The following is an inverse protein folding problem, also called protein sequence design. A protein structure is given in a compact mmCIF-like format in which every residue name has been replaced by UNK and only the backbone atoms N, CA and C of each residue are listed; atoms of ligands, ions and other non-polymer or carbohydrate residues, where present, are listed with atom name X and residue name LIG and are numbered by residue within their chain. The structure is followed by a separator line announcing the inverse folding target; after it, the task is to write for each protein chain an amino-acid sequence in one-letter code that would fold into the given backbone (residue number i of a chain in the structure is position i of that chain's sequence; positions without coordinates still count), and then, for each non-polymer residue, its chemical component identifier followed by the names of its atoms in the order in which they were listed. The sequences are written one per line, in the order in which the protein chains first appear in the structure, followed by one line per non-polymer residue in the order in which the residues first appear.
data_IF_780101600623
#
_entry.id   IF_780101600623
#
_cell.length_a   1.000
_cell.length_b   1.000
_cell.length_c   1.000
_cell.angle_alpha   90.00
_cell.angle_beta   90.00
_cell.angle_gamma   90.00
#
_symmetry.space_group_name_H-M   'P 1'
#
loop_
_entity.id
_entity.type
_entity.pdbx_description
1 polymer ?
#
# COMPACT_ATOMS: atom_id res chain seq x y z
N UNK A 1 16.10 18.08 30.55
CA UNK A 1 15.11 17.58 29.71
C UNK A 1 15.00 16.98 28.09
N UNK A 2 14.77 15.85 28.36
CA UNK A 2 15.14 14.75 26.86
C UNK A 2 14.29 16.19 25.58
N UNK A 3 14.82 16.24 24.63
CA UNK A 3 13.68 16.67 23.53
C UNK A 3 13.18 15.95 23.15
N UNK A 4 11.91 16.13 22.16
CA UNK A 4 10.85 15.29 21.13
C UNK A 4 12.45 14.51 20.20
N UNK A 5 12.61 13.57 19.90
CA UNK A 5 13.30 12.84 18.89
C UNK A 5 12.70 11.56 18.25
N UNK A 6 13.23 12.10 16.85
CA UNK A 6 13.10 10.43 15.85
C UNK A 6 14.18 10.61 15.40
N UNK A 7 13.99 8.45 15.39
CA UNK A 7 14.99 8.10 14.98
C UNK A 7 14.37 6.81 14.51
N UNK A 8 15.53 5.95 13.33
CA UNK A 8 15.11 4.81 12.79
C UNK A 8 16.78 4.22 13.34
N UNK A 9 16.21 2.96 14.04
CA UNK A 9 17.32 1.54 14.73
C UNK A 9 16.72 0.25 13.72
N UNK A 10 17.98 -0.35 13.22
CA UNK A 10 18.23 -1.29 12.74
C UNK A 10 18.92 -2.70 13.53
N UNK A 11 18.45 -3.24 13.53
CA UNK A 11 19.02 -4.41 14.46
C UNK A 11 18.46 -6.04 13.62
N UNK A 12 19.88 -6.16 12.54
CA UNK A 12 19.33 -7.46 11.74
C UNK A 12 18.56 -7.09 10.75
N UNK A 13 16.97 -7.77 10.83
CA UNK A 13 15.65 -7.69 10.04
C UNK A 13 14.65 -6.78 10.69
N UNK A 14 15.11 -6.34 11.96
CA UNK A 14 14.00 -5.57 12.53
C UNK A 14 14.50 -4.19 12.78
N UNK A 15 13.41 -3.31 11.68
CA UNK A 15 13.56 -1.77 11.68
C UNK A 15 13.13 -0.80 12.89
N UNK A 16 13.44 -0.56 13.79
CA UNK A 16 12.25 0.64 14.80
C UNK A 16 12.35 1.79 14.35
N UNK A 17 11.49 2.12 13.60
CA UNK A 17 11.06 4.08 14.15
C UNK A 17 10.37 4.14 15.22
N UNK A 18 11.08 5.50 15.42
CA UNK A 18 10.88 5.65 17.15
C UNK A 18 10.57 6.76 17.16
N UNK A 19 9.64 7.69 17.69
CA UNK A 19 9.23 8.81 18.49
C UNK A 19 8.84 9.08 19.28
N UNK A 20 10.04 9.41 20.21
CA UNK A 20 10.28 9.73 22.11
C UNK A 20 9.86 11.56 21.94
N UNK A 21 8.53 11.61 22.78
CA UNK A 21 7.82 13.20 23.23
C UNK A 21 8.44 12.79 24.42
N UNK A 22 7.71 14.28 25.17
CA UNK A 22 8.02 14.07 26.72
C UNK A 22 7.31 13.22 27.93
N UNK A 23 6.10 12.64 27.00
CA UNK A 23 4.87 12.02 28.07
C UNK A 23 4.62 10.74 27.33
N UNK A 24 5.02 10.42 26.39
CA UNK A 24 4.96 9.20 25.44
C UNK A 24 5.89 8.51 24.82
N UNK A 25 6.25 7.42 24.02
CA UNK A 25 6.90 7.15 23.09
C UNK A 25 6.40 5.86 22.00
N UNK A 26 6.24 6.20 20.54
CA UNK A 26 6.13 5.62 19.43
C UNK A 26 6.95 4.70 18.58
N UNK A 27 6.70 3.46 18.60
CA UNK A 27 7.69 2.83 18.19
C UNK A 27 6.60 1.97 16.83
N UNK A 28 7.00 2.19 15.88
CA UNK A 28 6.90 1.63 14.71
C UNK A 28 7.74 0.58 14.11
N UNK A 29 7.32 -1.02 14.48
CA UNK A 29 8.29 -2.35 14.66
C UNK A 29 8.36 -2.46 13.01
N UNK A 30 8.97 -2.45 11.83
CA UNK A 30 9.12 -3.15 10.78
C UNK A 30 9.93 -4.42 10.42
N UNK A 31 9.52 -5.40 10.05
CA UNK A 31 10.24 -6.72 9.90
C UNK A 31 10.65 -6.91 8.16
N UNK A 32 11.55 -6.71 7.88
CA UNK A 32 11.74 -6.90 6.66
C UNK A 32 11.37 -8.42 5.84
N UNK A 33 11.94 -9.64 7.30
CA UNK A 33 12.10 -10.45 6.43
C UNK A 33 10.37 -11.21 5.82
N UNK A 34 9.05 -10.50 6.74
CA UNK A 34 8.05 -10.77 6.66
C UNK A 34 7.76 -9.94 5.09
N UNK A 35 8.25 -8.98 4.92
CA UNK A 35 7.92 -8.26 3.59
C UNK A 35 7.76 -8.69 2.49
N UNK A 36 6.54 -8.50 2.01
CA UNK A 36 6.10 -9.30 0.41
C UNK A 36 5.91 -8.01 -0.63
N UNK A 37 6.56 -6.97 -0.32
CA UNK A 37 6.40 -5.90 -1.04
C UNK A 37 4.95 -5.64 -1.98
N UNK A 38 3.82 -6.04 -1.27
CA UNK A 38 2.49 -5.64 -1.39
C UNK A 38 2.04 -4.15 -1.96
N UNK A 39 3.03 -3.44 -1.13
CA UNK A 39 2.37 -1.49 -1.01
C UNK A 39 1.35 -1.32 -0.72
N UNK A 40 0.78 -2.07 0.17
CA UNK A 40 -0.47 -1.49 0.82
C UNK A 40 -0.20 -0.27 1.84
N UNK A 41 0.69 -0.64 2.12
CA UNK A 41 1.41 0.60 3.54
C UNK A 41 1.41 1.96 2.92
N UNK A 42 1.54 1.97 1.13
CA UNK A 42 1.84 2.99 0.96
C UNK A 42 0.20 3.64 0.47
N UNK A 43 -0.30 2.90 0.13
CA UNK A 43 -1.98 3.20 0.02
C UNK A 43 -2.59 3.72 0.87
N UNK A 44 -2.66 2.90 1.46
CA UNK A 44 -3.38 3.53 2.64
C UNK A 44 -2.77 4.69 3.59
N UNK A 45 -1.47 4.92 3.45
CA UNK A 45 -1.20 6.22 4.47
C UNK A 45 -1.77 7.43 4.06
N UNK A 46 -2.18 8.17 5.29
CA UNK A 46 -3.16 9.39 4.87
C UNK A 46 -2.07 10.37 4.76
N UNK A 47 -0.94 10.76 4.99
CA UNK A 47 0.46 11.34 4.78
C UNK A 47 0.18 11.63 3.44
N UNK A 48 -0.17 13.08 2.91
CA UNK A 48 0.17 13.33 0.56
C UNK A 48 1.55 13.98 0.95
N UNK A 49 2.46 14.12 0.13
CA UNK A 49 3.27 15.19 0.38
C UNK A 49 3.05 15.56 -1.13
N UNK A 50 3.13 16.94 -1.51
CA UNK A 50 3.26 17.50 -3.07
C UNK A 50 4.58 18.01 -2.73
N UNK A 51 5.49 17.52 -3.34
CA UNK A 51 6.94 18.41 -3.79
C UNK A 51 6.30 19.28 -5.38
N UNK A 52 6.20 20.12 -5.10
CA UNK A 52 6.31 20.82 -6.21
C UNK A 52 7.30 21.52 -6.56
N UNK A 53 8.36 21.24 -7.71
CA UNK A 53 8.84 22.43 -8.44
C UNK A 53 9.47 21.76 -9.39
N UNK A 54 9.00 22.31 -10.81
CA UNK A 54 9.66 22.04 -12.31
C UNK A 54 9.38 20.91 -12.93
N UNK A 55 8.84 20.16 -12.34
CA UNK A 55 8.25 18.37 -13.28
C UNK A 55 6.48 18.18 -13.56
N UNK A 56 6.48 17.90 -14.37
CA UNK A 56 5.51 17.54 -15.12
C UNK A 56 5.08 15.62 -14.61
N UNK A 57 5.23 15.60 -12.70
CA UNK A 57 5.28 13.97 -12.57
C UNK A 57 4.42 14.51 -11.05
N UNK A 58 3.10 13.85 -10.47
CA UNK A 58 2.55 14.01 -9.26
C UNK A 58 3.40 13.25 -8.57
N UNK A 59 4.63 13.32 -8.41
CA UNK A 59 4.87 12.56 -6.89
C UNK A 59 4.62 12.73 -5.81
N UNK A 60 3.46 12.21 -5.36
CA UNK A 60 2.53 12.19 -3.88
C UNK A 60 3.87 11.04 -3.13
N UNK A 61 4.90 11.85 -2.52
CA UNK A 61 5.27 11.39 -1.28
C UNK A 61 4.30 10.98 0.36
N UNK A 62 4.13 9.82 0.24
CA UNK A 62 3.59 8.93 1.55
C UNK A 62 4.61 9.21 2.65
N UNK A 63 4.46 9.07 3.71
CA UNK A 63 5.27 8.63 4.63
C UNK A 63 6.08 7.36 4.73
N UNK A 64 6.01 6.57 4.10
CA UNK A 64 6.21 5.42 3.96
C UNK A 64 6.33 4.57 2.80
N UNK A 65 7.14 4.28 1.96
CA UNK A 65 7.36 3.94 0.26
C UNK A 65 8.55 2.84 0.06
N UNK A 66 8.53 2.59 -1.13
CA UNK A 66 9.87 2.17 -1.65
C UNK A 66 11.13 2.87 -1.21
N UNK A 67 12.41 2.38 -1.62
CA UNK A 67 13.81 3.53 -0.99
C UNK A 67 13.29 4.46 -2.70
N UNK A 68 13.39 3.82 -3.56
CA UNK A 68 12.81 5.18 -4.82
C UNK A 68 11.74 5.83 -5.13
N UNK A 69 10.75 5.16 -4.72
CA UNK A 69 9.80 6.10 -4.20
C UNK A 69 9.70 7.16 -3.61
N UNK A 70 10.71 7.40 -2.52
CA UNK A 70 11.19 8.18 -1.73
C UNK A 70 12.12 8.69 -1.85
N UNK A 71 12.95 8.45 -3.16
CA UNK A 71 14.64 8.73 -3.10
C UNK A 71 15.43 9.14 -1.65
N UNK A 72 15.40 8.18 -1.45
CA UNK A 72 16.48 7.51 -0.05
C UNK A 72 17.06 6.76 -0.51
N UNK A 73 18.53 6.50 -0.41
CA UNK A 73 19.84 5.87 -0.90
C UNK A 73 18.88 4.41 0.85
N UNK A 74 19.08 2.92 0.34
CA UNK A 74 18.69 2.47 1.64
C UNK A 74 18.62 0.90 0.81
N UNK A 75 19.08 -0.17 1.56
CA UNK A 75 18.74 -1.24 1.45
C UNK A 75 17.53 -1.99 1.74
N UNK A 76 16.65 -1.23 2.85
CA UNK A 76 15.26 -1.88 3.06
C UNK A 76 13.82 -1.99 2.20
N UNK A 77 13.60 -3.03 1.84
CA UNK A 77 12.34 -3.07 1.00
C UNK A 77 11.51 -1.72 0.98
N UNK A 78 11.68 -1.51 2.40
CA UNK A 78 10.45 0.10 2.15
C UNK A 78 11.31 0.64 3.52
N UNK A 79 10.67 2.00 3.11
CA UNK A 79 11.52 3.40 4.16
C UNK A 79 10.51 4.09 4.62
N UNK A 80 10.22 4.57 5.74
CA UNK A 80 9.78 5.47 6.77
C UNK A 80 10.29 6.81 6.73
N UNK A 81 9.64 7.77 6.21
CA UNK A 81 10.25 9.08 6.68
C UNK A 81 9.06 9.64 7.49
N UNK A 82 10.54 9.43 8.93
CA UNK A 82 9.90 9.84 10.50
C UNK A 82 9.37 11.66 10.51
N UNK A 83 9.65 12.42 9.93
CA UNK A 83 9.42 13.51 9.87
C UNK A 83 7.60 13.63 9.51
N UNK A 84 7.35 13.23 8.79
CA UNK A 84 6.46 13.51 7.72
C UNK A 84 5.18 12.19 8.62
N UNK A 85 5.42 11.37 9.07
CA UNK A 85 4.59 9.98 9.35
C UNK A 85 4.05 10.59 10.97
N UNK A 86 2.90 10.01 10.86
CA UNK A 86 2.02 11.15 11.58
C UNK A 86 1.83 9.72 12.63
N UNK A 87 2.40 8.85 12.86
CA UNK A 87 2.49 7.43 13.86
C UNK A 87 0.72 6.82 13.88
N UNK A 88 -0.34 6.81 12.57
CA UNK A 88 -1.77 6.90 13.13
C UNK A 88 -1.77 5.46 13.04
N UNK A 89 -1.15 4.09 12.75
CA UNK A 89 -0.95 2.88 12.81
C UNK A 89 -1.74 2.33 11.35
N UNK A 90 -2.13 3.10 10.23
CA UNK A 90 -3.15 2.74 9.23
C UNK A 90 -2.17 1.58 8.45
N UNK A 91 -0.69 2.18 8.29
CA UNK A 91 -0.36 0.75 7.41
C UNK A 91 0.22 -0.04 8.42
N UNK A 92 0.18 -0.73 9.81
CA UNK A 92 -0.03 -2.00 10.39
C UNK A 92 -1.61 -2.52 10.51
N UNK A 93 -2.26 -1.52 10.39
CA UNK A 93 -3.95 -1.98 9.99
C UNK A 93 -3.84 -2.92 8.86
N UNK A 94 -3.49 -2.44 7.47
CA UNK A 94 -3.76 -2.78 6.65
C UNK A 94 -2.75 -4.17 5.56
N UNK A 95 -1.33 -4.21 6.40
CA UNK A 95 -0.39 -5.21 5.82
C UNK A 95 -0.57 -6.64 6.20
N UNK A 96 -0.83 -6.68 4.71
CA UNK A 96 -1.14 -8.40 4.52
C UNK A 96 -0.15 -9.13 5.11
N UNK A 97 1.08 -9.03 5.48
CA UNK A 97 2.21 -9.49 5.81
C UNK A 97 2.67 -9.86 7.02
N UNK A 98 1.41 -9.08 8.05
CA UNK A 98 2.03 -8.47 8.92
C UNK A 98 3.36 -8.10 9.56
N UNK A 99 4.03 -7.18 8.58
CA UNK A 99 5.22 -6.81 8.97
C UNK A 99 5.62 -5.63 9.52
N UNK A 100 4.35 -4.92 9.89
CA UNK A 100 4.55 -3.64 10.86
C UNK A 100 3.67 -3.89 12.16
N UNK A 101 4.27 -2.94 13.34
CA UNK A 101 3.57 -3.00 14.12
C UNK A 101 3.40 -1.78 14.99
N UNK A 102 2.27 -1.18 15.23
CA UNK A 102 2.80 0.46 16.57
C UNK A 102 2.39 -0.05 17.47
N UNK A 103 3.42 0.47 18.55
CA UNK A 103 3.14 0.68 19.80
C UNK A 103 3.35 1.74 20.14
N UNK A 104 2.51 2.00 21.49
CA UNK A 104 2.60 3.37 22.34
C UNK A 104 2.75 3.29 23.39
N UNK A 105 3.79 3.59 23.96
CA UNK A 105 4.31 3.70 25.11
C UNK A 105 4.59 1.88 26.21
N UNK A 106 5.25 1.12 25.14
CA UNK A 106 5.30 0.04 24.83
C UNK A 106 3.95 -1.10 24.56
N UNK A 107 3.25 -0.83 24.59
CA UNK A 107 2.01 -1.68 24.16
C UNK A 107 1.17 -1.29 23.03
N UNK A 108 1.27 -2.58 22.21
CA UNK A 108 0.94 -2.60 21.08
C UNK A 108 -0.70 -2.12 20.89
N UNK A 109 -0.74 -0.90 19.90
CA UNK A 109 -2.07 -0.32 19.74
C UNK A 109 -2.45 0.45 18.50
N UNK A 110 -3.78 0.32 18.64
CA UNK A 110 -3.51 0.80 16.52
C UNK A 110 -5.19 1.74 17.30
N UNK A 111 -4.83 3.23 18.07
CA UNK A 111 -5.95 4.17 18.35
C UNK A 111 -6.61 4.41 17.32
N UNK A 112 -6.82 4.16 16.51
CA UNK A 112 -7.28 4.30 15.16
C UNK A 112 -8.63 3.10 14.99
N UNK A 113 -8.61 1.86 15.27
CA UNK A 113 -9.16 0.90 15.43
C UNK A 113 -10.03 1.04 17.01
N UNK A 114 -9.40 1.58 17.71
CA UNK A 114 -9.90 1.34 19.58
C UNK A 114 -11.14 2.17 18.80
N UNK A 115 -10.73 3.47 18.55
CA UNK A 115 -11.67 4.62 19.00
C UNK A 115 -12.97 4.44 17.78
N UNK A 116 -13.15 3.92 16.77
CA UNK A 116 -14.04 3.06 16.06
C UNK A 116 -13.84 4.12 14.42
N UNK A 117 -12.49 4.45 14.03
CA UNK A 117 -12.16 5.39 12.88
C UNK A 117 -11.76 4.57 11.81
N UNK A 118 -11.09 3.46 12.15
CA UNK A 118 -10.84 2.15 11.16
C UNK A 118 -11.54 1.13 11.86
N UNK A 119 -12.38 0.60 10.55
CA UNK A 119 -13.36 -0.39 11.35
C UNK A 119 -12.34 -2.11 11.38
N UNK A 120 -13.24 -2.80 11.60
CA UNK A 120 -12.72 -4.10 11.55
C UNK A 120 -13.38 -4.78 10.17
N UNK A 121 -12.40 -5.71 9.77
CA UNK A 121 -12.82 -6.36 8.16
C UNK A 121 -12.65 -8.15 8.23
N UNK A 122 -13.11 -9.06 8.24
CA UNK A 122 -12.82 -10.36 7.90
C UNK A 122 -11.57 -10.34 7.42
N UNK A 123 -10.39 -11.08 7.73
CA UNK A 123 -9.59 -11.53 7.20
C UNK A 123 -9.69 -12.95 6.79
N UNK A 124 -8.92 -13.52 5.29
CA UNK A 124 -8.72 -15.00 5.24
C UNK A 124 -6.99 -14.84 5.10
N UNK A 125 -6.69 -16.00 6.40
CA UNK A 125 -5.37 -15.84 6.58
C UNK A 125 -4.42 -17.25 5.94
N UNK A 126 -3.76 -17.54 5.59
CA UNK A 126 -2.85 -18.72 4.86
C UNK A 126 -1.53 -18.51 4.86
N UNK A 127 -0.82 -19.22 4.84
CA UNK A 127 0.47 -19.61 5.67
C UNK A 127 1.26 -19.65 3.93
N UNK A 128 2.30 -19.23 3.56
CA UNK A 128 3.23 -19.48 2.29
C UNK A 128 4.12 -20.48 2.63
N UNK A 129 4.84 -21.06 1.40
CA UNK A 129 5.56 -22.20 1.32
C UNK A 129 6.65 -21.53 2.59
N UNK A 130 6.88 -20.29 2.54
CA UNK A 130 8.12 -19.82 3.39
C UNK A 130 7.81 -20.10 4.74
N UNK A 131 6.74 -20.42 5.32
CA UNK A 131 5.91 -20.51 6.66
C UNK A 131 5.87 -19.13 7.14
N UNK A 132 5.22 -18.00 6.34
CA UNK A 132 4.53 -16.96 6.85
C UNK A 132 3.86 -16.75 6.39
N UNK A 133 3.06 -16.17 7.30
CA UNK A 133 1.40 -15.87 7.33
C UNK A 133 1.44 -14.57 6.49
N UNK A 134 -0.18 -14.64 5.57
CA UNK A 134 -0.59 -13.42 4.85
C UNK A 134 -1.78 -13.22 4.74
N UNK A 135 -2.65 -12.65 4.87
CA UNK A 135 -4.01 -12.53 4.77
C UNK A 135 -4.28 -11.99 3.81
N UNK A 136 -5.74 -11.91 3.06
CA UNK A 136 -6.76 -11.26 2.27
C UNK A 136 -7.83 -10.30 2.35
N UNK A 137 -7.61 -9.01 2.43
CA UNK A 137 -8.40 -8.47 2.73
C UNK A 137 -9.20 -7.73 1.82
N UNK A 138 -8.95 -8.11 0.57
CA UNK A 138 -9.88 -6.68 -0.31
C UNK A 138 -10.13 -8.14 -1.01
N UNK A 139 -11.75 -8.39 -2.20
CA UNK A 139 -12.07 -8.37 -3.01
C UNK A 139 -11.99 -8.35 -4.36
N UNK A 140 -11.93 -8.96 -5.30
CA UNK A 140 -11.91 -8.11 -6.73
C UNK A 140 -11.26 -9.41 -7.15
N UNK A 141 -10.87 -8.90 -8.73
CA UNK A 141 -10.78 -9.69 -9.34
C UNK A 141 -9.55 -9.62 -10.56
N UNK A 142 -8.59 -10.42 -11.02
CA UNK A 142 -7.25 -10.29 -11.82
C UNK A 142 -7.40 -11.09 -13.05
N UNK A 143 -6.98 -10.42 -14.43
CA UNK A 143 -6.59 -11.04 -16.10
C UNK A 143 -5.62 -10.54 -16.39
N UNK A 144 -4.78 -11.93 -16.40
CA UNK A 144 -3.46 -11.87 -17.55
C UNK A 144 -3.92 -11.89 -18.55
N UNK A 145 -3.06 -11.63 -19.96
CA UNK A 145 -3.34 -11.88 -21.16
C UNK A 145 -2.09 -11.90 -21.56
N UNK A 146 -1.48 -13.27 -21.78
CA UNK A 146 0.30 -13.58 -22.28
C UNK A 146 -0.04 -14.08 -23.64
N UNK A 147 0.82 -13.13 -24.67
CA UNK A 147 1.12 -13.33 -25.97
C UNK A 147 2.28 -14.03 -25.91
N UNK A 148 3.01 -13.91 -25.01
CA UNK A 148 4.39 -14.52 -25.22
C UNK A 148 5.05 -15.79 -25.33
N UNK A 149 5.95 -16.20 -26.29
CA UNK A 149 6.58 -17.38 -26.39
C UNK A 149 7.22 -17.99 -25.81
N UNK A 150 7.88 -17.52 -25.28
CA UNK A 150 9.63 -18.18 -24.52
C UNK A 150 8.85 -18.42 -23.07
N UNK A 151 8.60 -19.52 -22.60
CA UNK A 151 8.33 -19.99 -21.89
C UNK A 151 9.19 -19.72 -20.56
N UNK A 152 10.41 -19.49 -20.79
CA UNK A 152 11.16 -18.84 -19.42
C UNK A 152 11.27 -17.48 -19.20
N UNK A 153 10.64 -16.93 -19.95
CA UNK A 153 10.28 -15.21 -19.80
C UNK A 153 8.57 -15.08 -19.02
N UNK A 154 8.06 -16.34 -19.21
CA UNK A 154 6.94 -16.83 -18.42
C UNK A 154 7.00 -16.78 -16.96
N UNK A 155 7.56 -17.83 -16.87
CA UNK A 155 8.17 -18.75 -15.58
C UNK A 155 9.08 -17.54 -14.92
N UNK A 156 9.49 -16.36 -15.39
CA UNK A 156 10.50 -15.12 -14.80
C UNK A 156 9.35 -14.15 -14.30
N UNK A 157 8.34 -14.16 -15.10
CA UNK A 157 7.50 -13.39 -14.54
C UNK A 157 6.18 -14.14 -13.80
N UNK A 158 6.05 -15.27 -13.64
CA UNK A 158 5.37 -16.20 -12.66
C UNK A 158 6.06 -15.76 -10.98
N UNK A 159 7.74 -15.76 -11.41
CA UNK A 159 8.15 -16.18 -9.95
C UNK A 159 8.11 -14.48 -9.19
N UNK A 160 8.20 -13.30 -9.82
CA UNK A 160 7.68 -12.21 -9.42
C UNK A 160 6.43 -11.82 -8.19
N UNK A 161 5.75 -13.21 -8.54
CA UNK A 161 4.80 -12.93 -7.57
C UNK A 161 5.32 -13.34 -5.88
N UNK A 162 5.06 -12.15 -5.14
CA UNK A 162 5.63 -12.81 -3.60
C UNK A 162 4.59 -13.21 -3.02
N UNK A 163 3.30 -14.24 -3.62
CA UNK A 163 2.20 -15.13 -2.82
C UNK A 163 2.58 -16.22 -3.25
N UNK A 164 3.52 -16.41 -4.41
CA UNK A 164 3.32 -17.68 -4.93
C UNK A 164 1.97 -17.89 -5.38
N UNK A 165 0.91 -17.45 -6.19
CA UNK A 165 -0.32 -17.20 -6.58
C UNK A 165 -0.32 -17.33 -8.37
N UNK A 166 1.17 -17.15 -8.91
CA UNK A 166 1.13 -17.35 -10.53
C UNK A 166 1.48 -18.55 -10.48
N UNK A 167 1.62 -19.02 -11.86
CA UNK A 167 2.60 -20.92 -12.26
C UNK A 167 2.39 -20.41 -14.51
N UNK A 168 3.13 -21.42 -14.66
CA UNK A 168 2.95 -21.48 -16.30
C UNK A 168 2.36 -22.64 -16.15
N UNK A 169 1.81 -22.90 -17.37
CA UNK A 169 1.02 -23.50 -17.81
C UNK A 169 1.09 -23.69 -19.68
N UNK A 170 1.70 -24.20 -20.25
CA UNK A 170 2.35 -24.37 -21.59
C UNK A 170 3.06 -22.37 -21.62
N UNK A 171 2.18 -21.92 -22.64
CA UNK A 171 2.81 -20.73 -22.73
C UNK A 171 1.54 -19.43 -21.94
N UNK A 172 0.59 -19.70 -21.02
CA UNK A 172 -0.29 -18.80 -20.25
C UNK A 172 0.05 -19.16 -18.75
N UNK A 173 -0.31 -17.72 -18.23
CA UNK A 173 0.09 -17.67 -16.81
C UNK A 173 -1.36 -18.45 -15.63
N UNK A 174 -1.24 -18.88 -15.48
CA UNK A 174 -2.40 -19.54 -14.46
C UNK A 174 -2.41 -18.90 -13.13
N UNK A 175 -3.34 -18.59 -12.65
CA UNK A 175 -3.49 -17.78 -11.12
C UNK A 175 -4.48 -18.28 -10.60
N UNK A 176 -3.72 -18.39 -9.26
CA UNK A 176 -4.15 -19.05 -8.14
C UNK A 176 -5.61 -18.10 -7.28
N UNK A 177 -6.82 -18.20 -7.55
CA UNK A 177 -7.29 -17.02 -6.73
C UNK A 177 -7.16 -16.67 -5.50
N UNK A 178 -7.31 -18.40 -4.70
CA UNK A 178 -6.98 -18.46 -3.20
C UNK A 178 -5.67 -17.81 -2.62
N UNK A 179 -4.95 -17.77 -3.32
CA UNK A 179 -3.55 -17.72 -3.53
C UNK A 179 -3.27 -16.31 -3.55
N UNK A 180 -4.32 -15.05 -4.55
CA UNK A 180 -3.75 -13.95 -4.91
C UNK A 180 -4.72 -13.01 -3.72
N UNK A 181 -3.66 -12.23 -3.44
CA UNK A 181 -4.04 -11.33 -2.29
C UNK A 181 -4.74 -9.56 -3.28
N UNK A 182 -4.51 -9.96 -4.41
CA UNK A 182 -4.64 -8.99 -5.59
C UNK A 182 -3.92 -7.80 -5.22
N UNK A 183 -2.24 -7.78 -5.22
CA UNK A 183 -1.75 -6.51 -4.32
C UNK A 183 -1.29 -5.71 -4.82
N UNK A 184 -1.25 -5.72 -6.84
CA UNK A 184 -0.47 -5.05 -8.03
C UNK A 184 0.43 -5.13 -8.29
N UNK A 185 1.05 -6.38 -7.21
CA UNK A 185 2.77 -6.26 -7.87
C UNK A 185 3.06 -6.88 -9.12
N UNK A 186 2.30 -7.54 -9.59
CA UNK A 186 2.07 -8.15 -11.24
C UNK A 186 1.83 -7.70 -12.04
N UNK A 187 0.89 -6.28 -11.92
CA UNK A 187 0.33 -5.55 -12.65
C UNK A 187 1.77 -4.43 -13.08
N UNK A 188 2.83 -3.97 -11.97
CA UNK A 188 3.53 -3.35 -11.93
C UNK A 188 4.94 -4.18 -12.97
N UNK A 189 5.09 -5.45 -12.22
CA UNK A 189 6.15 -6.07 -13.18
C UNK A 189 5.76 -6.06 -14.46
N UNK A 190 4.42 -6.70 -14.97
CA UNK A 190 4.34 -6.69 -16.50
C UNK A 190 4.74 -5.52 -17.40
N UNK A 191 5.08 -4.21 -16.49
CA UNK A 191 5.37 -3.26 -17.25
C UNK A 191 6.94 -3.51 -17.95
N UNK A 192 8.06 -4.21 -17.42
CA UNK A 192 9.30 -5.31 -17.96
C UNK A 192 8.93 -5.90 -18.75
N UNK A 193 7.75 -6.69 -19.25
CA UNK A 193 7.19 -7.45 -20.26
C UNK A 193 6.65 -7.39 -21.48
N UNK A 194 7.15 -7.06 -22.54
CA UNK A 194 6.48 -6.60 -23.47
C UNK A 194 5.14 -7.37 -23.96
N UNK A 195 5.35 -8.61 -23.75
CA UNK A 195 4.03 -9.85 -24.20
C UNK A 195 3.21 -9.98 -23.02
N UNK A 196 3.07 -9.19 -22.18
CA UNK A 196 2.49 -10.22 -20.52
C UNK A 196 1.50 -8.53 -20.07
N UNK A 197 0.18 -8.44 -20.61
CA UNK A 197 -0.63 -7.72 -19.60
C UNK A 197 -1.64 -7.94 -18.41
N UNK A 198 -1.12 -7.49 -17.11
CA UNK A 198 -2.24 -7.52 -15.97
C UNK A 198 -3.00 -6.67 -15.78
N UNK A 199 -4.13 -6.82 -15.25
CA UNK A 199 -5.42 -6.07 -14.93
C UNK A 199 -5.49 -6.17 -13.77
N UNK A 200 -5.59 -5.76 -12.82
CA UNK A 200 -5.65 -6.35 -10.93
C UNK A 200 -7.41 -5.33 -10.72
N UNK A 201 -8.38 -5.72 -10.50
CA UNK A 201 -9.09 -4.77 -9.85
C UNK A 201 -9.46 -4.95 -8.26
N UNK A 202 -9.56 -4.35 -7.51
CA UNK A 202 -9.95 -4.43 -6.31
C UNK A 202 -11.63 -3.77 -6.50
N UNK A 203 -12.44 -4.77 -6.06
CA UNK A 203 -13.95 -4.17 -5.36
C UNK A 203 -14.37 -3.82 -4.29
N UNK A 204 -14.11 -4.39 -3.59
CA UNK A 204 -14.18 -4.14 -1.74
C UNK A 204 -13.38 -4.36 -0.69
N UNK A 205 -13.79 -4.25 0.38
CA UNK A 205 -13.10 -5.21 1.35
C UNK A 205 -13.95 -6.50 1.98
N UNK A 206 -13.33 -7.28 2.31
CA UNK A 206 -13.81 -8.69 3.05
C UNK A 206 -14.90 -7.75 4.21
N UNK A 207 -16.34 -8.41 4.54
CA UNK A 207 -17.13 -7.93 5.19
C UNK A 207 -16.62 -7.27 6.63
N UNK A 208 -17.25 -5.91 6.24
CA UNK A 208 -16.67 -4.61 7.49
C UNK A 208 -17.73 -4.71 8.51
N UNK A 209 -17.06 -4.91 9.87
CA UNK A 209 -18.39 -4.85 10.43
C UNK A 209 -18.24 -3.13 10.87
N UNK A 210 -19.37 -2.34 11.70
CA UNK A 210 -19.57 -1.06 11.69
C UNK A 210 -19.63 -0.06 10.51
N UNK A 211 -19.81 0.81 11.15
CA UNK A 211 -19.94 2.05 10.26
C UNK A 211 -18.63 2.97 10.74
N UNK A 212 -18.41 3.21 8.88
CA UNK A 212 -16.84 3.81 9.08
C UNK A 212 -16.79 5.43 8.77
N UNK A 213 -15.64 6.17 9.16
CA UNK A 213 -16.01 7.47 9.04
C UNK A 213 -15.76 7.57 7.86
N UNK A 214 -16.26 9.25 7.55
CA UNK A 214 -16.08 9.95 6.25
C UNK A 214 -14.46 9.92 5.87
N UNK A 215 -13.20 10.23 6.67
CA UNK A 215 -11.91 10.00 6.68
C UNK A 215 -11.50 8.56 6.11
N UNK A 216 -12.04 7.50 6.70
CA UNK A 216 -11.86 6.17 6.25
C UNK A 216 -12.51 5.78 4.30
N UNK A 217 -13.55 6.73 4.34
CA UNK A 217 -14.07 6.32 3.12
C UNK A 217 -13.02 6.85 1.79
N UNK A 218 -12.35 7.54 2.12
CA UNK A 218 -11.18 7.97 1.21
C UNK A 218 -9.76 7.24 1.58
N UNK A 219 -9.91 6.44 2.29
CA UNK A 219 -8.82 5.92 2.72
C UNK A 219 -8.60 4.77 1.68
N UNK A 220 -10.12 4.10 2.10
CA UNK A 220 -10.68 2.72 1.64
C UNK A 220 -10.72 2.88 -0.52
N UNK A 221 -11.31 3.79 -0.43
CA UNK A 221 -11.24 4.31 -2.37
C UNK A 221 -9.98 4.20 -2.70
N UNK A 222 -8.78 4.52 -2.20
CA UNK A 222 -7.50 4.36 -2.40
C UNK A 222 -6.97 3.48 -2.57
N UNK A 223 -7.23 2.55 -1.34
CA UNK A 223 -6.85 1.07 -1.52
C UNK A 223 -7.94 0.21 -2.71
N UNK A 224 -8.60 0.49 -2.50
CA UNK A 224 -9.50 -0.12 -4.16
C UNK A 224 -9.11 0.32 -5.21
N UNK A 225 -8.20 1.33 -5.29
CA UNK A 225 -7.65 1.89 -6.85
C UNK A 225 -8.96 2.88 -6.94
N UNK A 226 -9.92 3.58 -6.31
CA UNK A 226 -10.82 4.35 -6.47
C UNK A 226 -10.27 5.57 -6.01
N UNK A 227 -11.17 6.68 -6.97
CA UNK A 227 -11.18 8.58 -6.14
C UNK A 227 -11.47 7.91 -4.92
N UNK A 228 -10.52 9.03 -3.88
CA UNK A 228 -10.97 9.07 -2.70
C UNK A 228 -11.61 10.54 -2.28
N UNK A 229 -12.34 11.25 -2.25
CA UNK A 229 -13.25 12.24 -1.93
C UNK A 229 -13.45 12.11 -0.66
N UNK A 230 -13.27 13.24 0.53
CA UNK A 230 -13.03 13.08 2.07
C UNK A 230 -14.56 14.19 1.90
N UNK A 231 -15.52 13.18 2.25
CA UNK A 231 -16.56 14.21 2.42
C UNK A 231 -16.34 15.65 3.79
N UNK A 232 -16.80 16.41 3.48
CA UNK A 232 -16.32 18.01 4.58
C UNK A 232 -14.89 18.94 4.38
N UNK A 233 -14.51 18.42 3.32
CA UNK A 233 -12.82 19.21 3.40
C UNK A 233 -13.55 20.32 1.64
N UNK A 234 -13.75 21.16 2.62
CA UNK A 234 -14.59 22.32 1.15
C UNK A 234 -13.21 23.23 0.25
N UNK A 235 -11.83 23.05 0.45
CA UNK A 235 -11.02 23.63 -0.22
C UNK A 235 -10.81 22.97 -1.70
N UNK A 236 -10.72 23.61 -2.24
CA UNK A 236 -10.52 23.30 -3.79
C UNK A 236 -8.93 22.57 -4.15
N UNK A 237 -7.70 23.51 -3.49
CA UNK A 237 -6.96 23.23 -3.57
C UNK A 237 -6.82 21.68 -2.77
N UNK A 238 -7.06 21.26 -1.85
CA UNK A 238 -7.29 19.73 -1.45
C UNK A 238 -8.10 18.70 -1.72
N UNK A 239 -8.85 18.96 -3.36
CA UNK A 239 -8.96 17.49 -3.83
C UNK A 239 -8.39 17.14 -5.44
N UNK A 240 -7.55 18.23 -5.23
CA UNK A 240 -6.18 17.52 -6.30
C UNK A 240 -5.76 16.40 -6.19
N UNK A 241 -6.07 15.86 -4.71
CA UNK A 241 -5.79 14.15 -4.49
C UNK A 241 -6.50 13.08 -5.53
N UNK A 242 -8.02 13.51 -5.62
CA UNK A 242 -8.36 12.63 -6.28
C UNK A 242 -7.99 12.65 -8.40
N UNK A 243 -7.88 13.57 -8.32
CA UNK A 243 -7.72 13.99 -10.11
C UNK A 243 -6.26 13.45 -10.28
N UNK A 244 -5.20 13.94 -9.17
CA UNK A 244 -3.89 13.50 -9.55
C UNK A 244 -3.57 11.90 -9.83
N UNK A 245 -4.95 11.14 -9.11
CA UNK A 245 -5.22 9.19 -9.32
C UNK A 245 -5.24 9.07 -10.22
N UNK A 246 -6.90 9.38 -11.18
CA UNK A 246 -6.79 9.50 -12.06
C UNK A 246 -6.22 10.02 -13.83
N UNK A 247 -5.12 10.75 -13.38
CA UNK A 247 -4.45 10.86 -14.33
C UNK A 247 -3.19 9.88 -14.66
N UNK A 248 -3.03 8.97 -13.30
CA UNK A 248 -1.89 8.08 -13.06
C UNK A 248 -2.92 6.63 -13.69
N UNK A 249 -3.98 6.80 -13.95
CA UNK A 249 -4.68 5.33 -14.53
C UNK A 249 -4.94 5.41 -15.97
N UNK A 250 -4.55 6.73 -16.61
CA UNK A 250 -5.01 6.66 -17.96
C UNK A 250 -5.90 7.33 -18.67
N UNK A 251 -6.92 7.35 -17.92
CA UNK A 251 -8.06 7.92 -18.60
C UNK A 251 -7.61 9.80 -18.41
N UNK A 252 -8.01 9.87 -19.96
CA UNK A 252 -7.98 11.28 -20.12
C UNK A 252 -9.36 12.27 -19.61
N UNK A 253 -9.20 13.32 -19.46
CA UNK A 253 -10.60 13.48 -18.65
C UNK A 253 -10.61 14.70 -19.62
N UNK A 254 -11.91 14.85 -20.35
CA UNK A 254 -12.52 16.08 -21.74
C UNK A 254 -12.49 17.02 -20.56
N UNK A 255 -12.28 17.78 -20.64
CA UNK A 255 -12.61 18.88 -19.94
C UNK A 255 -13.85 19.52 -20.43
N UNK A 256 -14.95 19.18 -19.96
CA UNK A 256 -16.46 19.95 -20.22
C UNK A 256 -15.71 21.27 -19.54
N UNK A 257 -15.92 22.17 -21.15
CA UNK A 257 -15.45 23.69 -20.86
C UNK A 257 -16.76 24.09 -20.08
N UNK A 258 -17.03 24.61 -19.19
CA UNK A 258 -17.96 25.26 -18.33
C UNK A 258 -18.33 26.78 -19.52
N UNK A 259 -19.46 26.80 -19.99
CA UNK A 259 -19.89 27.95 -20.55
C UNK A 259 -20.42 28.65 -19.02
N UNK A 260 -19.77 29.60 -19.08
CA UNK A 260 -19.86 31.25 -18.56
C UNK A 260 -20.65 31.10 -17.20
#
# INVERSE_FOLDING_TARGET
MALPSKKAIREGNITNYEYKMLNHDMVLRYDEEKCIECGFCHRVCPVTTMEVEGKEVPLKRTAIGTPDEMRVESELKIVVDTDKCIWCGSCTWICPGYTLELFINGEKKLNLVDNGSLPEFEEEVRTLESGQKVRKVVEGSITITCTEKDTNLIEKFAEECSTGALSREGNDVIIEEDKCILCYKCSEASKNYDNISVKVFRDRFKKVKGEASSVWNGIMLRVLGKEGKIKGIKSYSQNKLADSVLRLMGKEIEEEEEEI
#
